data_IF_187959026251
#
_entry.id   IF_187959026251
#
_cell.length_a   1.000
_cell.length_b   1.000
_cell.length_c   1.000
_cell.angle_alpha   90.00
_cell.angle_beta   90.00
_cell.angle_gamma   90.00
#
_symmetry.space_group_name_H-M   'P 1'
#
loop_
_entity.id
_entity.type
_entity.pdbx_description
1 polymer ?
#
# COMPACT_ATOMS: atom_id res chain seq x y z
N UNK A 1 -10.56 -19.94 -4.04
CA UNK A 1 -9.09 -18.92 -3.37
C UNK A 1 -9.76 -17.63 -3.15
N UNK A 2 -9.12 -16.72 -1.99
CA UNK A 2 -8.90 -15.60 -2.59
C UNK A 2 -6.97 -15.02 -2.62
N UNK A 3 -7.23 -14.45 -3.46
CA UNK A 3 -6.11 -14.05 -3.96
C UNK A 3 -5.13 -12.87 -3.13
N UNK A 4 -3.80 -13.57 -2.32
CA UNK A 4 -3.24 -12.23 -1.12
C UNK A 4 -2.28 -11.72 -1.96
N UNK A 5 -2.00 -10.51 -2.05
CA UNK A 5 -0.47 -10.14 -2.23
C UNK A 5 -0.23 -8.99 -1.25
N UNK A 6 0.95 -9.60 -0.45
CA UNK A 6 1.46 -9.45 0.53
C UNK A 6 3.12 -8.30 0.70
N UNK A 7 3.22 -7.19 0.58
CA UNK A 7 4.33 -6.33 0.17
C UNK A 7 5.32 -5.99 1.71
N UNK A 8 6.20 -6.37 1.84
CA UNK A 8 6.85 -5.83 2.85
C UNK A 8 7.50 -4.67 2.64
N UNK A 9 7.07 -3.58 3.12
CA UNK A 9 7.77 -2.15 3.01
C UNK A 9 8.45 -1.67 3.69
N UNK A 10 8.89 -2.49 4.52
CA UNK A 10 10.25 -2.30 5.85
C UNK A 10 11.49 -2.94 5.27
N UNK A 11 12.36 -1.13 5.60
CA UNK A 11 13.81 -1.57 5.11
C UNK A 11 14.96 -1.26 6.16
N UNK A 12 16.17 -1.99 6.23
CA UNK A 12 17.03 -1.46 6.95
C UNK A 12 17.68 -0.07 6.74
N UNK A 13 17.81 0.67 7.72
CA UNK A 13 18.22 2.14 7.31
C UNK A 13 18.23 2.78 9.00
N UNK A 14 19.88 2.98 9.17
CA UNK A 14 20.61 4.16 10.11
C UNK A 14 19.97 3.10 11.42
N UNK A 15 19.46 3.33 12.53
CA UNK A 15 18.42 2.83 13.63
C UNK A 15 17.68 1.76 13.38
N UNK A 16 16.88 1.57 12.11
CA UNK A 16 15.65 0.83 11.91
C UNK A 16 16.47 -0.33 11.56
N UNK A 17 15.83 -1.55 11.98
CA UNK A 17 16.15 -2.75 11.17
C UNK A 17 15.48 -3.72 10.50
N UNK A 18 14.22 -2.88 10.29
CA UNK A 18 12.52 -3.09 8.97
C UNK A 18 12.70 -4.90 9.80
N UNK A 19 13.10 -5.48 10.72
CA UNK A 19 12.62 -6.60 11.41
C UNK A 19 11.37 -6.50 11.83
N UNK A 20 10.89 -5.98 12.52
CA UNK A 20 9.41 -5.60 12.64
C UNK A 20 8.19 -6.25 11.59
N UNK A 21 8.32 -5.50 10.50
CA UNK A 21 7.60 -5.62 9.34
C UNK A 21 8.00 -6.59 8.01
N UNK A 22 9.12 -6.81 8.62
CA UNK A 22 9.19 -8.24 8.30
C UNK A 22 8.49 -9.95 8.88
N UNK A 23 9.02 -9.44 9.87
CA UNK A 23 8.06 -10.54 11.13
C UNK A 23 6.64 -10.68 10.85
N UNK A 24 5.50 -9.35 10.54
CA UNK A 24 4.80 -10.11 10.33
C UNK A 24 4.34 -10.46 8.99
N UNK A 25 5.44 -9.66 7.84
CA UNK A 25 4.93 -10.57 6.64
C UNK A 25 5.30 -11.87 6.71
N UNK A 26 6.18 -12.48 7.26
CA UNK A 26 6.14 -13.89 7.58
C UNK A 26 5.24 -14.60 8.03
N UNK A 27 4.39 -13.83 9.20
CA UNK A 27 3.33 -14.47 9.98
C UNK A 27 2.01 -14.55 8.74
N UNK A 28 1.98 -13.98 7.93
CA UNK A 28 0.82 -13.63 6.74
C UNK A 28 1.35 -15.20 5.56
N UNK A 29 2.31 -14.91 5.20
CA UNK A 29 3.00 -15.95 4.73
C UNK A 29 3.09 -17.61 5.19
N UNK A 30 2.66 -17.55 6.58
CA UNK A 30 2.27 -18.57 7.17
C UNK A 30 0.87 -18.97 7.30
N UNK A 31 0.26 -17.56 7.28
CA UNK A 31 -1.44 -17.78 7.54
C UNK A 31 -2.39 -18.31 5.93
N UNK A 32 -1.33 -17.58 4.58
CA UNK A 32 -2.20 -17.30 3.77
C UNK A 32 -1.66 -18.51 2.98
N UNK A 33 -2.16 -19.74 2.91
CA UNK A 33 -1.80 -20.70 2.28
C UNK A 33 -3.26 -21.74 1.32
N UNK A 34 -2.85 -22.52 1.00
CA UNK A 34 -4.28 -23.05 0.32
C UNK A 34 -4.93 -23.59 0.63
N UNK A 35 -4.08 -24.48 2.18
CA UNK A 35 -4.74 -24.66 2.89
C UNK A 35 -6.02 -24.60 3.80
N UNK A 36 -5.44 -23.11 4.03
CA UNK A 36 -6.67 -22.03 4.83
C UNK A 36 -7.06 -21.58 3.67
N UNK A 37 -7.49 -21.75 2.45
CA UNK A 37 -8.47 -21.19 0.99
C UNK A 37 -7.66 -19.65 0.05
N UNK A 38 -6.86 -19.51 0.52
CA UNK A 38 -5.79 -18.84 0.30
C UNK A 38 -4.10 -18.73 -1.04
N UNK A 39 -4.53 -17.97 -1.89
CA UNK A 39 -3.72 -18.24 -2.86
C UNK A 39 -2.73 -16.99 -2.60
N UNK A 40 -1.13 -17.30 -2.51
CA UNK A 40 -0.58 -15.94 -1.82
C UNK A 40 0.77 -15.56 -2.88
N UNK A 41 0.70 -14.10 -3.29
CA UNK A 41 1.94 -13.41 -3.64
C UNK A 41 2.57 -12.52 -2.86
N UNK A 42 4.18 -12.90 -2.91
CA UNK A 42 4.79 -11.86 -1.72
C UNK A 42 5.93 -10.99 -2.46
N UNK A 43 6.06 -9.32 -2.14
CA UNK A 43 7.28 -9.00 -2.15
C UNK A 43 8.44 -8.30 -1.23
N UNK A 44 9.53 -8.73 -1.07
CA UNK A 44 10.37 -7.49 -0.39
C UNK A 44 11.13 -6.39 -1.01
N UNK A 45 10.52 -5.63 -0.66
CA UNK A 45 11.14 -4.39 -1.28
C UNK A 45 12.89 -4.15 -1.66
N UNK A 46 12.79 -5.10 -0.62
CA UNK A 46 14.66 -5.08 -0.45
C UNK A 46 15.65 -6.05 -1.43
N UNK A 47 14.76 -6.74 -2.17
CA UNK A 47 14.97 -7.97 -2.86
C UNK A 47 15.07 -7.12 -4.30
N UNK A 48 15.58 -8.02 -5.47
CA UNK A 48 15.45 -7.94 -6.62
C UNK A 48 13.82 -8.04 -7.55
N UNK A 49 13.01 -7.16 -8.27
CA UNK A 49 12.08 -7.23 -8.19
C UNK A 49 12.02 -6.88 -9.96
N UNK A 50 11.19 -7.54 -11.24
CA UNK A 50 11.18 -7.05 -11.96
C UNK A 50 9.58 -6.22 -11.89
N UNK A 51 9.76 -5.28 -12.84
CA UNK A 51 8.28 -4.23 -12.46
C UNK A 51 7.00 -4.58 -13.19
N UNK A 52 7.70 -5.83 -14.33
CA UNK A 52 6.37 -6.26 -15.06
C UNK A 52 5.29 -6.80 -14.32
N UNK A 53 6.12 -7.75 -13.67
CA UNK A 53 5.96 -9.22 -12.54
C UNK A 53 4.76 -8.50 -11.37
N UNK A 54 5.27 -7.50 -11.14
CA UNK A 54 5.05 -6.34 -9.81
C UNK A 54 3.52 -5.93 -10.16
N UNK A 55 3.66 -5.25 -11.53
CA UNK A 55 2.15 -5.00 -11.54
C UNK A 55 1.87 -6.18 -11.91
N UNK A 56 1.42 -7.41 -12.48
CA UNK A 56 0.83 -8.56 -12.86
C UNK A 56 0.68 -9.32 -11.19
N UNK A 57 1.16 -8.95 -9.87
CA UNK A 57 0.81 -9.31 -8.46
C UNK A 57 0.03 -8.29 -8.30
N UNK A 58 -0.35 -7.20 -8.34
CA UNK A 58 -1.29 -5.71 -8.35
C UNK A 58 -2.83 -6.19 -9.09
N UNK A 59 -2.56 -6.56 -10.35
CA UNK A 59 -3.63 -6.97 -11.41
C UNK A 59 -4.30 -8.86 -10.86
N UNK A 60 -3.59 -9.68 -10.68
CA UNK A 60 -3.75 -10.84 -9.70
C UNK A 60 -4.69 -10.53 -8.64
N UNK A 61 -3.93 -9.99 -7.77
CA UNK A 61 -4.46 -10.18 -6.22
C UNK A 61 -6.09 -10.01 -6.15
N UNK A 62 -7.27 -10.44 -4.93
CA UNK A 62 -8.14 -9.57 -4.66
C UNK A 62 -7.84 -8.95 -3.56
N UNK A 63 -6.60 -9.05 -2.52
CA UNK A 63 -6.45 -7.93 -1.48
C UNK A 63 -5.23 -7.91 -1.63
N UNK A 64 -4.06 -6.66 -1.70
CA UNK A 64 -3.25 -6.40 -1.62
C UNK A 64 -2.93 -5.68 0.25
N UNK A 65 -2.11 -6.50 0.72
CA UNK A 65 -1.61 -6.47 2.14
C UNK A 65 0.13 -5.83 1.87
N UNK A 66 0.16 -4.29 3.00
CA UNK A 66 0.90 -3.37 3.03
C UNK A 66 1.43 -3.44 4.22
N UNK A 67 2.76 -3.55 4.21
CA UNK A 67 3.57 -3.37 5.89
C UNK A 67 4.36 -2.96 5.82
N UNK A 68 4.51 -1.35 5.87
CA UNK A 68 5.31 -0.19 6.56
C UNK A 68 5.36 0.28 7.92
N UNK A 69 7.49 0.36 8.08
CA UNK A 69 7.17 1.73 9.03
C UNK A 69 7.08 3.03 8.97
N UNK A 70 6.46 4.05 9.35
CA UNK A 70 6.29 5.36 9.13
C UNK A 70 7.85 5.70 9.65
N UNK A 71 8.86 6.90 8.26
CA UNK A 71 9.63 7.25 9.00
C UNK A 71 9.17 9.10 8.46
N UNK A 72 9.80 9.83 9.23
CA UNK A 72 9.59 11.24 9.09
C UNK A 72 8.13 11.25 8.03
N UNK A 73 7.00 11.26 9.37
CA UNK A 73 5.73 11.34 8.53
C UNK A 73 5.33 10.85 7.55
N UNK A 74 5.97 9.74 6.55
CA UNK A 74 5.63 9.24 5.51
C UNK A 74 6.26 7.95 5.10
N UNK A 75 6.03 7.33 4.05
CA UNK A 75 6.52 6.09 3.80
C UNK A 75 8.14 6.46 3.86
N UNK A 76 8.97 5.15 3.76
CA UNK A 76 10.49 4.75 3.64
C UNK A 76 10.26 4.68 2.44
N UNK A 77 11.65 5.73 1.92
CA UNK A 77 12.07 6.43 0.39
C UNK A 77 12.05 4.91 -0.96
N UNK A 78 12.15 3.90 -0.20
CA UNK A 78 12.90 2.76 -0.72
C UNK A 78 11.02 2.23 -1.31
N UNK A 79 10.45 2.48 -0.15
CA UNK A 79 8.81 1.56 -0.77
C UNK A 79 8.14 2.63 -1.61
N UNK A 80 8.17 3.99 -1.00
CA UNK A 80 7.84 5.02 -2.10
C UNK A 80 8.18 4.48 -3.70
N UNK A 81 9.44 4.81 -3.64
CA UNK A 81 10.09 4.53 -4.90
C UNK A 81 9.22 3.15 -5.32
N UNK A 82 8.86 2.31 -5.05
CA UNK A 82 8.87 0.90 -5.42
C UNK A 82 7.11 1.44 -5.92
N UNK A 83 6.36 1.60 -4.91
CA UNK A 83 5.08 2.46 -5.42
C UNK A 83 5.21 3.24 -6.72
N UNK A 84 5.80 4.16 -6.62
CA UNK A 84 5.90 4.84 -8.09
C UNK A 84 6.40 4.69 -9.35
N UNK A 85 7.70 3.46 -9.10
CA UNK A 85 8.06 2.58 -10.23
C UNK A 85 6.98 1.78 -10.59
N UNK A 86 6.33 0.76 -9.77
CA UNK A 86 5.38 0.27 -10.26
C UNK A 86 4.23 -0.06 -10.63
N UNK A 87 3.55 1.57 -9.75
CA UNK A 87 2.46 2.09 -10.61
C UNK A 87 2.70 2.99 -11.82
N UNK A 88 3.63 3.59 -12.16
CA UNK A 88 3.67 3.81 -13.94
C UNK A 88 4.19 3.15 -14.54
N UNK A 89 4.97 1.86 -14.30
CA UNK A 89 4.42 0.66 -15.02
C UNK A 89 3.38 -0.19 -15.18
N UNK A 90 2.28 0.23 -14.60
CA UNK A 90 0.67 -0.18 -14.47
C UNK A 90 -0.35 0.76 -15.30
N UNK A 91 0.91 1.74 -15.50
CA UNK A 91 -0.17 2.45 -17.01
C UNK A 91 -0.41 1.83 -18.05
N UNK A 92 -2.22 1.87 -18.13
CA UNK A 92 -2.58 0.82 -19.36
C UNK A 92 -1.92 -0.64 -19.55
N UNK A 93 -1.23 -0.81 -18.19
CA UNK A 93 -0.86 -2.42 -17.72
C UNK A 93 -1.53 -3.37 -17.25
N UNK A 94 -3.26 -2.60 -16.69
CA UNK A 94 -3.90 -3.05 -15.52
C UNK A 94 -4.19 -2.84 -14.48
N UNK A 95 -3.18 -1.45 -13.86
CA UNK A 95 -3.08 -0.79 -13.01
C UNK A 95 -4.15 0.22 -13.12
N UNK A 96 -3.80 1.21 -13.80
CA UNK A 96 -4.80 2.38 -14.26
C UNK A 96 -4.47 2.91 -16.28
N UNK A 97 -5.82 3.28 -16.76
CA UNK A 97 -5.93 3.72 -17.77
C UNK A 97 -5.19 4.62 -17.85
N UNK A 98 -5.87 6.11 -17.28
CA UNK A 98 -5.72 7.67 -17.62
C UNK A 98 -5.85 7.94 -16.29
N UNK A 99 -6.18 9.54 -15.94
CA UNK A 99 -6.58 9.77 -14.75
C UNK A 99 -8.22 10.34 -14.15
N UNK A 100 -8.85 9.75 -15.35
CA UNK A 100 -10.74 9.85 -15.37
C UNK A 100 -10.76 11.13 -15.84
N UNK A 101 -10.71 12.01 -16.21
CA UNK A 101 -10.64 13.36 -16.68
C UNK A 101 -10.80 12.95 -18.43
N UNK A 102 -12.14 13.35 -18.81
CA UNK A 102 -12.21 13.86 -20.15
C UNK A 102 -12.05 15.05 -20.98
N UNK A 103 -11.39 15.46 -22.15
CA UNK A 103 -10.92 16.75 -23.01
C UNK A 103 -12.24 17.59 -22.80
N UNK A 104 -13.61 17.11 -23.01
CA UNK A 104 -14.89 17.84 -22.86
C UNK A 104 -15.02 18.71 -21.41
N UNK A 105 -14.90 17.66 -20.82
CA UNK A 105 -14.76 18.28 -19.15
C UNK A 105 -13.73 17.82 -18.34
N UNK A 106 -12.30 18.71 -18.31
CA UNK A 106 -11.39 18.48 -17.72
C UNK A 106 -11.37 18.61 -16.15
N UNK A 107 -12.29 19.80 -15.48
CA UNK A 107 -12.59 19.42 -14.18
C UNK A 107 -13.07 18.91 -13.57
N UNK A 108 -13.84 17.59 -13.99
CA UNK A 108 -14.02 16.90 -12.83
C UNK A 108 -13.23 14.97 -13.18
N UNK A 109 -14.05 14.14 -12.28
CA UNK A 109 -13.66 12.82 -12.83
C UNK A 109 -11.82 12.74 -12.41
N UNK A 110 -11.39 13.62 -12.00
CA UNK A 110 -9.61 13.12 -11.40
C UNK A 110 -9.79 12.24 -10.66
N UNK A 111 -8.82 10.49 -10.98
CA UNK A 111 -8.82 9.85 -10.05
C UNK A 111 -9.58 8.67 -10.03
N UNK A 112 -10.87 8.52 -11.42
CA UNK A 112 -11.34 7.61 -11.57
C UNK A 112 -11.21 6.73 -13.06
N UNK A 113 -10.05 6.99 -13.57
CA UNK A 113 -8.97 6.06 -14.79
C UNK A 113 -8.57 4.90 -13.45
N UNK A 114 -8.52 4.64 -12.59
CA UNK A 114 -8.25 3.36 -11.97
C UNK A 114 -9.18 2.27 -12.73
N UNK A 115 -7.73 0.99 -12.66
CA UNK A 115 -8.48 -0.48 -13.46
C UNK A 115 -8.53 -1.55 -12.36
N UNK A 116 -8.42 -1.39 -11.13
CA UNK A 116 -8.63 -2.43 -9.59
C UNK A 116 -9.62 -1.64 -9.28
N UNK A 117 -11.04 -1.44 -10.23
CA UNK A 117 -11.86 -1.76 -9.16
C UNK A 117 -12.49 -3.26 -8.46
N UNK A 118 -12.56 -3.17 -7.48
CA UNK A 118 -13.50 -4.75 -6.94
C UNK A 118 -12.51 -5.35 -5.93
N UNK A 119 -11.09 -4.68 -6.27
CA UNK A 119 -10.00 -4.97 -5.30
C UNK A 119 -9.86 -4.28 -4.30
N UNK A 120 -9.43 -4.55 -3.02
CA UNK A 120 -9.37 -4.23 -2.09
C UNK A 120 -7.54 -4.17 -1.41
N UNK A 121 -7.67 -3.17 -0.46
CA UNK A 121 -6.49 -3.31 0.42
C UNK A 121 -6.10 -3.03 2.04
N UNK A 122 -5.47 -3.61 2.53
CA UNK A 122 -4.97 -3.40 3.99
C UNK A 122 -3.77 -2.72 4.72
N UNK A 123 -3.34 -1.91 4.96
CA UNK A 123 -2.36 -1.17 5.36
C UNK A 123 -2.13 -1.31 6.62
N UNK A 124 -0.70 -1.88 7.27
CA UNK A 124 -0.41 -1.84 8.28
C UNK A 124 0.61 -0.58 8.52
N UNK A 125 0.86 0.08 9.54
CA UNK A 125 1.70 1.22 9.60
C UNK A 125 2.59 0.74 11.16
N UNK A 126 3.84 0.84 11.22
CA UNK A 126 4.66 0.85 12.62
C UNK A 126 5.29 2.32 12.99
N UNK A 127 5.31 2.43 14.38
CA UNK A 127 5.34 3.75 14.80
C UNK A 127 6.18 3.39 15.73
N UNK A 128 7.03 4.81 15.91
CA UNK A 128 7.85 5.01 17.52
C UNK A 128 6.93 6.23 18.25
N UNK A 129 5.95 6.85 18.02
CA UNK A 129 5.15 7.58 18.41
C UNK A 129 4.31 6.67 19.41
N UNK A 130 3.67 7.29 20.67
CA UNK A 130 2.91 6.50 21.12
C UNK A 130 1.13 6.91 20.31
N UNK A 131 0.18 5.75 21.19
CA UNK A 131 -1.05 6.56 20.11
C UNK A 131 -1.29 7.71 20.95
N UNK A 132 -1.18 7.84 22.09
CA UNK A 132 -1.95 9.36 22.71
C UNK A 132 -1.49 10.39 21.44
N UNK A 133 -0.10 9.97 20.98
CA UNK A 133 0.29 11.14 20.32
C UNK A 133 -1.01 11.29 19.35
N UNK A 134 -1.66 10.99 18.80
CA UNK A 134 -2.94 10.97 17.76
C UNK A 134 -4.20 11.06 18.74
N UNK A 135 -4.76 10.90 19.13
CA UNK A 135 -5.84 10.92 20.28
C UNK A 135 -5.76 11.81 21.28
N UNK A 136 -5.16 12.08 21.89
CA UNK A 136 -5.13 13.40 23.15
C UNK A 136 -5.00 14.72 22.58
N UNK A 137 -6.11 15.73 23.10
CA UNK A 137 -6.16 16.68 22.58
C UNK A 137 -5.07 17.73 22.73
N UNK A 138 -4.39 18.68 21.83
CA UNK A 138 -3.23 19.20 21.89
C UNK A 138 -1.90 18.34 21.96
N UNK A 139 -2.05 17.21 21.66
CA UNK A 139 -0.99 16.44 21.12
C UNK A 139 -0.51 16.68 20.01
N UNK A 140 0.80 15.92 19.57
CA UNK A 140 1.15 16.66 18.46
C UNK A 140 0.45 15.95 17.09
N UNK A 141 -0.33 15.46 17.24
CA UNK A 141 -0.84 15.07 16.06
C UNK A 141 -2.29 15.81 15.69
N UNK A 142 -2.66 16.36 16.83
CA UNK A 142 -3.80 17.37 17.12
C UNK A 142 -5.04 16.50 16.96
N UNK A 143 -4.88 15.17 17.36
CA UNK A 143 -6.65 14.74 16.80
C UNK A 143 -6.80 14.19 15.44
N UNK A 144 -5.60 14.04 14.81
CA UNK A 144 -5.47 13.65 13.15
C UNK A 144 -5.33 12.47 13.19
N UNK A 145 -6.37 11.33 12.83
CA UNK A 145 -5.93 10.36 12.63
C UNK A 145 -4.24 9.54 11.44
N UNK A 146 -4.43 8.79 11.98
CA UNK A 146 -3.16 8.35 10.85
C UNK A 146 -3.87 7.89 9.31
N UNK A 147 -4.89 8.09 9.04
CA UNK A 147 -5.52 7.50 7.67
C UNK A 147 -5.76 9.30 7.38
N UNK A 148 -6.30 10.21 8.20
CA UNK A 148 -6.57 11.92 7.29
C UNK A 148 -5.24 12.39 7.61
N UNK A 149 -4.62 11.87 8.14
CA UNK A 149 -3.34 12.45 8.24
C UNK A 149 -2.01 12.04 7.47
N UNK A 150 -1.27 10.77 8.11
CA UNK A 150 0.41 11.09 7.62
C UNK A 150 0.07 9.88 6.25
N UNK A 151 -0.78 9.33 6.46
CA UNK A 151 -1.27 8.16 5.09
C UNK A 151 -2.39 8.61 4.37
N UNK A 152 -2.87 10.03 4.31
CA UNK A 152 -3.68 10.44 3.69
C UNK A 152 -3.30 10.29 1.94
N UNK A 153 -2.30 11.08 1.50
CA UNK A 153 -1.43 10.52 0.60
C UNK A 153 -1.33 9.26 -0.44
N UNK A 154 -1.37 8.27 0.59
CA UNK A 154 -1.23 6.84 0.60
C UNK A 154 -2.54 6.30 -0.15
N UNK A 155 -3.89 6.70 0.68
CA UNK A 155 -4.99 6.17 0.18
C UNK A 155 -5.75 6.51 -0.60
N UNK A 156 -5.32 8.16 -1.14
CA UNK A 156 -5.20 8.67 -1.85
C UNK A 156 -4.73 7.92 -3.62
N UNK A 157 -3.76 7.29 -3.08
CA UNK A 157 -2.68 6.58 -4.40
C UNK A 157 -3.74 5.77 -4.62
N UNK A 158 -3.92 4.95 -4.16
CA UNK A 158 -5.11 3.43 -3.92
C UNK A 158 -5.68 3.60 -4.62
N UNK A 159 -6.29 4.63 -4.01
CA UNK A 159 -8.36 5.43 -4.24
C UNK A 159 -8.20 5.53 -6.12
N UNK A 160 -6.63 6.24 -6.51
CA UNK A 160 -6.87 6.35 -8.25
C UNK A 160 -6.41 5.19 -9.09
N UNK A 161 -6.04 4.27 -8.34
CA UNK A 161 -6.18 2.99 -8.99
C UNK A 161 -7.18 2.24 -9.33
N UNK A 162 -8.48 2.44 -8.71
CA UNK A 162 -9.72 2.19 -8.39
C UNK A 162 -9.70 0.88 -6.97
N UNK A 163 -8.53 0.80 -6.18
CA UNK A 163 -8.55 0.13 -4.89
C UNK A 163 -9.78 0.65 -4.22
N UNK A 164 -10.04 0.05 -3.35
CA UNK A 164 -10.70 -0.02 -1.83
C UNK A 164 -9.91 -0.19 -0.70
N UNK A 165 -9.94 0.80 0.65
CA UNK A 165 -9.61 0.03 1.67
C UNK A 165 -10.70 -1.02 2.44
N UNK A 166 -9.59 -2.28 2.73
CA UNK A 166 -10.32 -2.83 3.56
C UNK A 166 -11.51 -2.48 4.96
N UNK A 167 -12.24 -2.49 5.22
CA UNK A 167 -13.27 -1.95 6.19
C UNK A 167 -12.15 -2.70 7.47
N UNK A 168 -12.18 -2.15 9.04
CA UNK A 168 -11.32 -3.12 9.73
C UNK A 168 -11.65 -2.40 11.07
#
# INVERSE_FOLDING_TARGET
MKKIFVINGGQHFAHSGGKFNKTISNWDQEFFTDENGFELKYTDINENYNLMEEVEKFVWADIVVYHTPVWWFGLPYKFKQYLDTVFTAGHRNGIYYSDGRKLENPEINYGTGGSLHGRQYMLTTTWNAPETAFTLPGEFFNETSVDDGVMFGFHRMNAFTGMKKLDG
#
